data_IF_822847097697
#
_entry.id   IF_822847097697
#
_cell.length_a   1.000
_cell.length_b   1.000
_cell.length_c   1.000
_cell.angle_alpha   90.00
_cell.angle_beta   90.00
_cell.angle_gamma   90.00
#
_symmetry.space_group_name_H-M   'P 1'
#
loop_
_entity.id
_entity.type
_entity.pdbx_description
1 polymer ?
#
# COMPACT_ATOMS: atom_id res chain seq x y z
N UNK A 1 -19.73 0.82 3.85
CA UNK A 1 -18.71 0.70 3.16
C UNK A 1 -18.55 -0.24 2.24
N UNK A 2 -18.19 -0.76 0.95
CA UNK A 2 -18.32 -1.74 0.28
C UNK A 2 -17.73 -2.96 0.71
N UNK A 3 -18.31 -4.52 0.57
CA UNK A 3 -17.21 -5.33 0.96
C UNK A 3 -16.05 -5.18 -0.04
N UNK A 4 -15.64 -4.81 -1.00
CA UNK A 4 -14.93 -4.64 -1.63
C UNK A 4 -13.98 -3.69 -1.20
N UNK A 5 -14.52 -2.51 -0.82
CA UNK A 5 -13.45 -1.36 -0.36
C UNK A 5 -13.07 -2.28 1.21
N UNK A 6 -13.80 -2.51 2.14
CA UNK A 6 -12.52 -3.35 2.74
C UNK A 6 -11.81 -4.24 2.32
N UNK A 7 -12.27 -5.56 1.73
CA UNK A 7 -11.19 -6.42 1.08
C UNK A 7 -9.76 -5.90 0.39
N UNK A 8 -10.28 -4.35 -0.09
CA UNK A 8 -8.90 -3.96 -0.52
C UNK A 8 -8.25 -3.79 -0.03
N UNK A 9 -8.81 -3.22 1.15
CA UNK A 9 -7.89 -2.35 2.35
C UNK A 9 -7.27 -3.31 3.02
N UNK A 10 -7.52 -4.42 3.33
CA UNK A 10 -7.21 -5.21 3.93
C UNK A 10 -6.19 -5.96 3.05
N UNK A 11 -6.06 -6.17 2.08
CA UNK A 11 -5.00 -6.57 0.87
C UNK A 11 -4.07 -5.38 1.04
N UNK A 12 -3.69 -4.68 1.30
CA UNK A 12 -3.45 -3.34 1.12
C UNK A 12 -2.26 -3.60 2.79
N UNK A 13 -2.99 -3.36 3.79
CA UNK A 13 -2.19 -3.66 4.95
C UNK A 13 -1.62 -5.39 4.99
N UNK A 14 -2.15 -6.47 4.40
CA UNK A 14 -1.40 -7.12 4.58
C UNK A 14 -0.07 -7.09 3.53
N UNK A 15 0.21 -6.91 2.95
CA UNK A 15 0.99 -6.76 1.70
C UNK A 15 2.15 -5.64 2.12
N UNK A 16 1.71 -4.44 3.01
CA UNK A 16 3.06 -3.80 3.87
C UNK A 16 3.27 -4.71 4.79
N UNK A 17 2.75 -5.18 5.75
CA UNK A 17 2.81 -6.05 6.76
C UNK A 17 3.92 -6.91 5.79
N UNK A 18 3.42 -8.11 5.27
CA UNK A 18 4.94 -8.84 4.22
C UNK A 18 6.09 -8.14 3.97
N UNK A 19 5.82 -6.67 3.13
CA UNK A 19 6.90 -5.74 3.15
C UNK A 19 7.74 -5.60 4.19
N UNK A 20 7.34 -5.05 5.15
CA UNK A 20 8.33 -4.95 6.27
C UNK A 20 8.81 -6.10 7.14
N UNK A 21 8.28 -6.94 6.75
CA UNK A 21 8.91 -8.85 7.54
C UNK A 21 9.88 -9.02 6.66
N UNK A 22 9.56 -9.03 5.63
CA UNK A 22 10.89 -9.12 4.29
C UNK A 22 11.80 -8.10 4.23
N UNK A 23 11.61 -7.20 4.58
CA UNK A 23 12.83 -6.31 4.66
C UNK A 23 13.30 -6.40 6.29
N UNK A 24 12.77 -6.76 7.42
CA UNK A 24 12.94 -7.23 8.61
C UNK A 24 13.91 -8.28 8.62
N UNK A 25 13.55 -9.40 8.27
CA UNK A 25 14.33 -10.91 7.80
C UNK A 25 16.01 -10.97 6.94
N UNK A 26 16.09 -9.32 6.15
CA UNK A 26 16.91 -9.51 4.99
C UNK A 26 16.15 -10.53 3.55
N UNK A 27 15.59 -10.99 3.92
CA UNK A 27 15.01 -11.60 2.34
C UNK A 27 15.07 -10.77 1.33
N UNK A 28 15.58 -10.42 0.70
CA UNK A 28 15.77 -9.50 -0.91
C UNK A 28 14.71 -10.04 -1.98
N UNK A 29 14.39 -11.21 -2.06
CA UNK A 29 13.73 -12.23 -3.11
C UNK A 29 11.83 -11.49 -2.62
N UNK A 30 11.71 -12.78 -1.43
CA UNK A 30 10.29 -11.62 -0.39
C UNK A 30 10.05 -10.41 -0.11
N UNK A 31 10.87 -9.57 -0.32
CA UNK A 31 10.83 -7.87 -0.07
C UNK A 31 10.34 -7.57 -1.59
N UNK A 32 11.04 -7.97 -2.38
CA UNK A 32 10.42 -7.37 -4.22
C UNK A 32 9.32 -8.35 -3.98
N UNK A 33 8.73 -9.18 -4.19
CA UNK A 33 7.17 -10.32 -4.44
C UNK A 33 6.61 -9.08 -3.65
N UNK A 34 6.20 -9.03 -2.34
CA UNK A 34 5.59 -8.20 -1.41
C UNK A 34 5.45 -6.32 -2.13
N UNK A 35 6.36 -6.00 -2.80
CA UNK A 35 6.59 -4.69 -3.16
C UNK A 35 5.71 -4.78 -4.67
N UNK A 36 5.93 -5.52 -5.50
CA UNK A 36 5.02 -6.29 -6.40
C UNK A 36 3.70 -6.01 -6.24
N UNK A 37 3.42 -6.57 -5.36
CA UNK A 37 2.02 -7.19 -4.89
C UNK A 37 1.51 -5.89 -3.86
N UNK A 38 2.01 -4.96 -3.29
CA UNK A 38 1.74 -3.93 -2.60
C UNK A 38 1.48 -2.54 -3.76
N UNK A 39 2.19 -2.76 -4.95
CA UNK A 39 2.03 -2.03 -5.84
C UNK A 39 0.60 -2.40 -6.74
N UNK A 40 0.61 -3.64 -6.91
CA UNK A 40 -0.57 -4.39 -7.56
C UNK A 40 -1.46 -3.43 -6.74
N UNK A 41 -1.48 -3.77 -5.07
CA UNK A 41 -3.04 -3.95 -4.57
C UNK A 41 -3.54 -2.12 -4.56
N UNK A 42 -2.28 -1.38 -4.62
CA UNK A 42 -2.87 -0.07 -4.70
C UNK A 42 -3.34 0.61 -5.78
N UNK A 43 -2.83 -0.05 -7.17
CA UNK A 43 -3.02 0.68 -7.95
C UNK A 43 -4.36 0.24 -8.19
N UNK A 44 -4.95 -1.17 -7.90
CA UNK A 44 -6.42 -1.39 -8.25
C UNK A 44 -7.09 -0.70 -7.13
N UNK A 45 -7.09 -0.57 -6.25
CA UNK A 45 -7.59 0.59 -5.25
C UNK A 45 -8.03 1.72 -5.64
N UNK A 46 -6.58 2.00 -6.61
CA UNK A 46 -7.34 3.29 -7.26
C UNK A 46 -7.89 3.58 -8.45
N UNK A 47 -8.10 2.42 -8.74
CA UNK A 47 -9.08 2.23 -10.26
C UNK A 47 -10.00 2.39 -9.45
N UNK A 48 -10.49 1.92 -8.65
CA UNK A 48 -11.66 1.72 -8.28
C UNK A 48 -12.70 2.86 -7.21
N UNK A 49 -11.38 3.72 -6.94
CA UNK A 49 -11.38 4.82 -5.95
C UNK A 49 -11.35 4.19 -4.68
N UNK A 50 -11.26 3.22 -4.34
CA UNK A 50 -10.88 2.92 -2.65
C UNK A 50 -10.07 3.81 -2.34
N UNK A 51 -9.98 4.31 -1.19
CA UNK A 51 -8.90 5.20 -0.52
C UNK A 51 -8.57 4.12 0.66
N UNK A 52 -7.41 3.77 0.43
CA UNK A 52 -6.05 2.82 1.15
C UNK A 52 -5.75 4.15 2.02
N UNK A 53 -5.06 3.86 3.66
CA UNK A 53 -4.56 4.65 4.52
C UNK A 53 -2.97 4.65 3.51
N UNK A 54 -3.47 6.59 3.22
CA UNK A 54 -2.15 6.45 2.54
C UNK A 54 -1.02 6.37 3.49
N UNK A 55 0.10 6.22 3.93
CA UNK A 55 1.31 6.55 4.43
C UNK A 55 1.33 8.12 4.06
N UNK A 56 1.41 8.83 5.17
CA UNK A 56 1.25 10.39 5.01
C UNK A 56 2.23 10.78 5.28
N UNK A 57 2.94 10.54 3.93
CA UNK A 57 4.43 11.27 3.54
C UNK A 57 3.87 12.45 2.69
N UNK A 58 4.18 13.62 3.54
CA UNK A 58 4.08 15.44 2.66
C UNK A 58 2.83 15.37 1.66
N UNK A 59 1.97 16.35 1.52
CA UNK A 59 1.26 17.05 1.14
C UNK A 59 1.75 18.44 2.29
N UNK A 60 2.97 18.84 2.83
CA UNK A 60 3.29 19.85 3.34
C UNK A 60 3.97 20.69 2.31
N UNK A 61 3.48 21.71 1.14
CA UNK A 61 4.79 21.96 0.25
C UNK A 61 4.11 22.52 -0.84
N UNK A 62 2.74 23.17 -0.33
CA UNK A 62 2.51 24.19 -1.77
C UNK A 62 1.67 25.24 -0.67
N UNK A 63 2.48 26.37 -0.40
CA UNK A 63 2.47 27.92 -0.29
C UNK A 63 2.93 28.48 -1.52
N UNK A 64 1.38 28.41 -1.73
CA UNK A 64 1.55 29.71 -2.94
C UNK A 64 0.70 31.35 -3.14
N UNK A 65 1.18 32.10 -3.19
CA UNK A 65 1.65 33.64 -3.39
C UNK A 65 1.09 34.31 -2.27
#
# INVERSE_FOLDING_TARGET
>A
MSAFAEAMRERVRAARAALAEARAAGDAYAAAVAEDELEDALRLALAHGVVTDAATDEDDGQGRS
#
